data_IF_959427669718
#
_entry.id   IF_959427669718
#
_cell.length_a   1.000
_cell.length_b   1.000
_cell.length_c   1.000
_cell.angle_alpha   90.00
_cell.angle_beta   90.00
_cell.angle_gamma   90.00
#
_symmetry.space_group_name_H-M   'P 1'
#
loop_
_entity.id
_entity.type
_entity.pdbx_description
1 polymer ?
#
# COMPACT_ATOMS: atom_id res chain seq x y z
N UNK A 1 26.09 -36.40 32.04
CA UNK A 1 25.63 -37.04 33.48
C UNK A 1 24.93 -36.56 34.35
N UNK A 2 23.36 -36.48 34.38
CA UNK A 2 22.90 -37.39 35.21
C UNK A 2 22.34 -36.48 36.96
N UNK A 3 21.01 -36.49 36.86
CA UNK A 3 19.86 -37.54 37.17
C UNK A 3 18.49 -36.95 37.02
N UNK A 4 17.97 -37.60 36.37
CA UNK A 4 16.65 -37.41 36.24
C UNK A 4 15.43 -37.93 37.50
N UNK A 5 14.52 -37.98 38.14
CA UNK A 5 13.99 -37.78 38.68
C UNK A 5 12.26 -38.34 38.43
N UNK A 6 11.71 -39.47 38.68
CA UNK A 6 10.34 -39.42 37.92
C UNK A 6 8.40 -39.26 37.98
N UNK A 7 7.83 -39.30 37.65
CA UNK A 7 6.67 -38.56 37.62
C UNK A 7 5.76 -39.48 38.64
N UNK A 8 4.24 -39.38 38.61
CA UNK A 8 3.16 -38.95 37.74
C UNK A 8 1.73 -38.42 38.79
N UNK A 9 0.32 -38.04 38.53
CA UNK A 9 0.21 -39.13 37.83
C UNK A 9 -1.20 -38.13 36.52
N UNK A 10 -1.68 -38.87 35.64
CA UNK A 10 -3.16 -38.47 34.65
C UNK A 10 -4.33 -38.85 35.35
N UNK A 11 -5.03 -37.78 35.11
CA UNK A 11 -6.34 -38.77 35.67
C UNK A 11 -7.41 -37.75 33.85
N UNK A 12 -8.54 -38.44 34.06
CA UNK A 12 -9.44 -38.76 32.93
C UNK A 12 -10.32 -37.44 33.03
N UNK A 13 -11.05 -37.13 31.22
CA UNK A 13 -11.66 -37.02 30.62
C UNK A 13 -13.15 -37.31 31.72
N UNK A 14 -13.82 -35.93 31.89
CA UNK A 14 -15.90 -36.08 32.00
C UNK A 14 -16.24 -35.24 31.12
N UNK A 15 -17.03 -35.90 30.51
CA UNK A 15 -18.08 -35.10 29.39
C UNK A 15 -19.11 -35.56 30.38
N UNK A 16 -20.03 -33.87 30.44
CA UNK A 16 -21.97 -33.91 30.10
C UNK A 16 -22.53 -33.40 30.53
N UNK A 17 -23.37 -32.48 29.18
CA UNK A 17 -24.64 -31.80 29.56
C UNK A 17 -25.43 -31.31 30.92
N UNK A 18 -26.03 -30.15 30.76
CA UNK A 18 -27.53 -30.00 30.85
C UNK A 18 -27.62 -28.19 30.98
N UNK A 19 -28.07 -27.58 29.56
CA UNK A 19 -29.24 -27.86 29.27
C UNK A 19 -30.47 -26.49 29.85
N UNK A 20 -30.96 -26.22 28.55
CA UNK A 20 -32.06 -25.38 28.11
C UNK A 20 -32.64 -24.20 29.09
N UNK A 21 -32.97 -23.22 28.12
CA UNK A 21 -34.28 -22.66 28.46
C UNK A 21 -34.14 -22.01 27.30
N UNK A 22 -35.36 -21.92 26.17
CA UNK A 22 -36.37 -21.56 25.06
C UNK A 22 -37.15 -20.30 25.81
N UNK A 23 -37.52 -19.33 25.05
CA UNK A 23 -39.23 -18.95 25.39
C UNK A 23 -39.28 -17.64 25.68
N UNK A 24 -39.22 -16.93 24.86
CA UNK A 24 -40.53 -16.01 24.29
C UNK A 24 -41.24 -15.13 23.06
N UNK A 25 -41.74 -16.17 22.16
CA UNK A 25 -42.34 -15.47 21.49
C UNK A 25 -43.48 -14.34 21.53
N UNK A 26 -42.96 -13.54 21.01
CA UNK A 26 -44.19 -11.96 20.65
C UNK A 26 -44.24 -11.46 19.68
N UNK A 27 -45.58 -12.24 18.55
CA UNK A 27 -46.06 -11.39 17.72
C UNK A 27 -46.27 -10.19 17.66
N UNK A 28 -46.02 -9.03 16.75
CA UNK A 28 -46.43 -7.89 16.12
C UNK A 28 -46.91 -7.60 14.64
N UNK A 29 -47.39 -8.25 13.81
CA UNK A 29 -46.93 -8.05 12.45
C UNK A 29 -47.69 -5.87 12.41
N UNK A 30 -46.76 -5.54 11.53
CA UNK A 30 -47.34 -4.81 10.46
C UNK A 30 -47.74 -3.56 11.11
N UNK A 31 -46.61 -2.41 10.87
CA UNK A 31 -47.13 -0.77 11.07
C UNK A 31 -45.53 -0.35 10.29
N UNK A 32 -45.50 0.09 9.12
CA UNK A 32 -45.25 1.26 8.36
C UNK A 32 -43.62 0.39 7.54
N UNK A 33 -44.01 -0.24 6.49
CA UNK A 33 -43.57 0.06 5.25
C UNK A 33 -42.90 1.60 4.69
N UNK A 34 -41.71 1.60 4.63
CA UNK A 34 -41.06 2.74 4.40
C UNK A 34 -39.97 1.93 3.54
N UNK A 35 -39.56 2.82 2.53
CA UNK A 35 -38.70 2.57 1.68
C UNK A 35 -36.72 2.67 2.13
N UNK A 36 -36.55 1.36 1.42
CA UNK A 36 -35.48 0.76 1.91
C UNK A 36 -34.08 2.06 1.63
N UNK A 37 -34.07 3.04 2.07
CA UNK A 37 -32.46 4.15 2.26
C UNK A 37 -32.15 4.99 3.64
N UNK A 38 -32.76 3.99 4.49
CA UNK A 38 -32.09 4.66 5.70
C UNK A 38 -30.74 3.29 6.26
N UNK A 39 -30.42 2.57 5.74
CA UNK A 39 -29.18 1.90 6.37
C UNK A 39 -27.81 2.23 5.93
N UNK A 40 -27.92 3.36 5.29
CA UNK A 40 -26.29 4.29 5.34
C UNK A 40 -26.08 4.81 6.89
N UNK A 41 -24.87 4.53 7.23
CA UNK A 41 -24.53 5.34 8.69
C UNK A 41 -25.00 4.42 10.02
N UNK A 42 -24.83 3.22 10.28
CA UNK A 42 -24.97 2.90 11.98
C UNK A 42 -23.98 1.80 11.50
N UNK A 43 -22.55 2.57 12.25
CA UNK A 43 -21.37 1.06 12.70
C UNK A 43 -21.48 1.03 13.85
N UNK A 44 -21.76 2.25 14.48
CA UNK A 44 -21.52 2.68 15.77
C UNK A 44 -23.17 3.45 16.71
N UNK A 45 -23.79 4.35 15.93
CA UNK A 45 -25.05 5.13 16.06
C UNK A 45 -24.07 6.14 16.70
N UNK A 46 -23.12 6.54 16.39
CA UNK A 46 -22.59 7.90 16.89
C UNK A 46 -22.97 8.78 16.20
N UNK A 47 -23.27 10.11 16.47
CA UNK A 47 -23.63 11.33 16.15
C UNK A 47 -22.43 12.29 15.72
N UNK A 48 -22.45 12.32 14.53
CA UNK A 48 -20.55 12.76 14.01
C UNK A 48 -20.54 14.14 14.85
N UNK A 49 -19.04 14.87 14.97
CA UNK A 49 -18.88 16.14 15.41
C UNK A 49 -19.96 17.13 14.84
N UNK A 50 -19.91 17.29 13.48
CA UNK A 50 -20.53 17.85 13.11
C UNK A 50 -22.59 18.42 12.89
N UNK A 51 -22.71 17.08 13.39
CA UNK A 51 -24.31 17.22 13.56
C UNK A 51 -24.90 17.43 14.63
N UNK A 52 -24.01 17.23 15.69
CA UNK A 52 -24.37 18.02 16.99
C UNK A 52 -23.94 19.29 16.85
N UNK A 53 -22.86 19.99 16.08
CA UNK A 53 -22.97 21.19 15.79
C UNK A 53 -23.92 21.76 14.70
N UNK A 54 -24.49 21.01 13.81
CA UNK A 54 -25.84 21.40 13.09
C UNK A 54 -27.21 21.49 13.93
N UNK A 55 -27.31 20.34 14.82
CA UNK A 55 -28.87 20.88 15.70
C UNK A 55 -28.56 21.71 16.57
N UNK A 56 -27.27 22.24 16.43
CA UNK A 56 -27.39 23.49 17.89
C UNK A 56 -27.67 24.73 16.85
N UNK A 57 -27.42 24.80 15.64
CA UNK A 57 -27.66 26.09 14.65
C UNK A 57 -29.02 25.72 13.66
N UNK A 58 -29.82 24.72 13.73
CA UNK A 58 -30.55 24.30 12.72
C UNK A 58 -31.28 24.13 13.24
N UNK A 59 -32.45 24.71 14.05
CA UNK A 59 -34.16 24.60 14.08
C UNK A 59 -34.78 25.18 12.63
N UNK A 60 -35.23 24.16 11.66
CA UNK A 60 -36.13 24.09 10.79
C UNK A 60 -35.44 25.09 9.30
N UNK A 61 -34.41 23.96 8.62
CA UNK A 61 -33.57 25.06 7.22
C UNK A 61 -34.05 22.90 7.23
N UNK A 62 -34.45 22.69 5.64
CA UNK A 62 -34.11 21.66 5.07
C UNK A 62 -32.92 21.33 4.44
N UNK A 63 -32.16 20.40 4.93
CA UNK A 63 -31.03 19.88 4.38
C UNK A 63 -31.34 19.25 3.05
N UNK A 64 -31.57 20.49 1.89
CA UNK A 64 -30.52 19.84 0.46
C UNK A 64 -29.32 18.99 0.13
N UNK A 65 -29.51 18.17 0.51
CA UNK A 65 -27.86 17.28 0.40
C UNK A 65 -27.17 17.59 -1.41
N UNK A 66 -26.63 18.65 -1.06
CA UNK A 66 -25.34 18.63 -2.27
C UNK A 66 -24.66 17.67 -2.42
N UNK A 67 -24.31 17.40 -3.64
CA UNK A 67 -23.41 16.19 -3.90
C UNK A 67 -22.30 16.07 -3.33
N UNK A 68 -22.06 15.32 -2.67
CA UNK A 68 -20.52 15.53 -2.63
C UNK A 68 -19.29 15.61 -3.11
N UNK A 69 -18.83 17.20 -2.77
CA UNK A 69 -17.75 17.55 -3.50
C UNK A 69 -16.20 17.08 -3.37
N UNK A 70 -16.08 16.16 -2.19
CA UNK A 70 -15.10 15.57 -1.87
C UNK A 70 -15.18 13.82 -1.70
N UNK A 71 -13.88 13.19 -1.63
CA UNK A 71 -14.10 11.75 -1.61
C UNK A 71 -14.15 11.33 0.04
N UNK A 72 -15.29 10.38 0.19
CA UNK A 72 -15.59 9.74 1.14
C UNK A 72 -15.84 8.18 1.41
N UNK A 73 -15.98 8.04 2.64
CA UNK A 73 -16.03 6.34 3.06
C UNK A 73 -17.24 5.82 3.20
N UNK A 74 -17.66 5.01 2.59
CA UNK A 74 -18.75 4.23 3.18
C UNK A 74 -18.41 2.92 3.81
N UNK A 75 -19.42 1.56 3.84
CA UNK A 75 -19.20 0.36 4.34
C UNK A 75 -18.49 -0.56 3.05
N UNK A 76 -18.37 0.02 1.51
CA UNK A 76 -17.69 -0.55 0.67
C UNK A 76 -16.14 -0.26 0.17
N UNK A 77 -15.81 0.82 0.58
CA UNK A 77 -14.91 1.55 0.57
C UNK A 77 -15.06 2.61 0.18
N UNK A 78 -13.87 3.35 -0.82
CA UNK A 78 -13.97 4.86 -1.07
C UNK A 78 -14.88 5.16 -2.48
N UNK A 79 -15.71 6.33 -2.01
CA UNK A 79 -16.64 7.16 -3.10
C UNK A 79 -16.19 8.38 -3.49
N UNK A 80 -15.00 8.63 -4.38
CA UNK A 80 -15.10 9.74 -4.55
C UNK A 80 -15.25 10.09 -6.03
N UNK A 81 -15.83 11.87 -5.80
CA UNK A 81 -16.53 12.47 -7.02
C UNK A 81 -15.08 12.39 -8.14
N UNK A 82 -15.44 12.46 -9.45
CA UNK A 82 -14.76 12.68 -10.75
C UNK A 82 -14.31 14.13 -10.39
N UNK A 83 -13.60 13.91 -11.52
CA UNK A 83 -13.31 15.84 -11.89
C UNK A 83 -13.75 16.41 -12.44
N UNK A 84 -15.23 16.23 -12.36
CA UNK A 84 -15.97 17.43 -12.81
C UNK A 84 -15.73 17.94 -14.07
N UNK A 85 -15.29 19.44 -14.45
CA UNK A 85 -14.85 20.19 -15.07
C UNK A 85 -13.36 20.16 -15.69
N UNK A 86 -12.89 19.07 -15.15
CA UNK A 86 -11.74 19.00 -15.15
C UNK A 86 -10.19 19.12 -13.75
N UNK A 87 -8.64 19.17 -14.37
CA UNK A 87 -8.11 19.22 -13.50
C UNK A 87 -7.85 20.48 -12.98
N UNK A 88 -7.83 21.04 -11.34
CA UNK A 88 -7.25 22.07 -11.24
C UNK A 88 -6.07 23.00 -11.86
N UNK A 89 -6.07 23.99 -12.17
CA UNK A 89 -4.82 24.35 -12.75
C UNK A 89 -3.58 23.98 -12.20
N UNK A 90 -3.34 24.73 -10.70
CA UNK A 90 -2.65 24.51 -9.58
C UNK A 90 -2.89 23.28 -9.46
N UNK A 91 -2.98 22.09 -9.13
CA UNK A 91 -2.82 20.53 -9.68
C UNK A 91 -1.81 20.14 -10.90
N UNK A 92 -2.54 20.80 -11.94
CA UNK A 92 -1.27 20.70 -13.22
C UNK A 92 0.23 21.62 -13.31
N UNK A 93 -0.25 22.68 -12.41
CA UNK A 93 0.91 23.26 -12.22
C UNK A 93 2.25 23.07 -11.31
N UNK A 94 1.43 22.32 -10.27
CA UNK A 94 2.40 21.06 -9.27
C UNK A 94 3.15 19.73 -9.99
N UNK A 95 2.41 19.74 -10.98
CA UNK A 95 2.29 18.22 -11.70
C UNK A 95 3.52 18.67 -12.87
N UNK A 96 3.40 20.01 -13.45
CA UNK A 96 4.76 20.39 -14.76
C UNK A 96 6.42 20.57 -13.50
N UNK A 97 6.19 20.28 -12.56
CA UNK A 97 6.76 21.01 -11.66
C UNK A 97 7.68 19.22 -11.08
N UNK A 98 7.14 18.46 -11.44
CA UNK A 98 6.97 17.21 -11.13
C UNK A 98 7.95 16.37 -12.31
N UNK A 99 7.59 17.01 -13.21
CA UNK A 99 7.95 16.40 -14.85
C UNK A 99 9.52 16.86 -15.21
N UNK A 100 9.53 18.31 -14.60
CA UNK A 100 11.14 19.12 -15.02
C UNK A 100 12.29 17.97 -14.09
N UNK A 101 11.47 18.21 -12.54
CA UNK A 101 12.79 17.21 -11.67
C UNK A 101 12.86 15.84 -12.29
N UNK A 102 11.64 15.15 -12.41
CA UNK A 102 11.82 13.85 -13.49
C UNK A 102 12.94 14.19 -14.52
N UNK A 103 12.56 15.17 -15.79
CA UNK A 103 13.68 15.27 -16.64
C UNK A 103 15.32 15.85 -16.24
N UNK A 104 15.35 16.69 -15.00
CA UNK A 104 16.61 16.72 -14.86
C UNK A 104 17.12 15.50 -14.15
N UNK A 105 16.73 14.48 -13.43
CA UNK A 105 16.81 13.54 -12.45
C UNK A 105 17.06 12.90 -13.89
N UNK A 106 17.15 12.22 -14.65
CA UNK A 106 17.20 11.25 -15.43
C UNK A 106 17.51 11.60 -16.80
N UNK A 107 18.42 12.84 -16.70
CA UNK A 107 19.08 13.27 -18.21
C UNK A 107 20.64 12.50 -17.88
N UNK A 108 21.10 11.92 -17.19
CA UNK A 108 22.80 11.56 -17.31
C UNK A 108 22.44 9.62 -16.18
N UNK A 109 21.48 8.88 -16.68
CA UNK A 109 21.23 7.53 -16.13
C UNK A 109 22.51 7.17 -17.05
N UNK A 110 23.07 5.87 -16.70
CA UNK A 110 24.08 5.35 -17.46
C UNK A 110 24.01 3.84 -17.31
N UNK A 111 24.95 3.25 -18.08
CA UNK A 111 25.13 1.63 -17.77
C UNK A 111 25.05 1.10 -15.94
N UNK A 112 25.31 2.07 -14.92
CA UNK A 112 25.38 1.29 -13.59
C UNK A 112 23.98 1.66 -13.75
N UNK A 113 23.38 2.64 -13.86
CA UNK A 113 22.00 2.23 -13.75
C UNK A 113 21.02 1.27 -14.17
N UNK A 114 21.46 1.08 -15.51
CA UNK A 114 21.03 -0.30 -16.36
C UNK A 114 21.22 -1.48 -15.34
N UNK A 115 22.55 -1.67 -14.96
CA UNK A 115 23.01 -3.01 -14.35
C UNK A 115 22.29 -3.24 -12.80
N UNK A 116 22.52 -1.89 -12.11
CA UNK A 116 21.27 -1.99 -10.44
C UNK A 116 19.93 -2.38 -10.76
N UNK A 117 19.64 -1.94 -11.73
CA UNK A 117 17.67 -1.90 -12.44
C UNK A 117 17.58 -3.12 -12.44
N UNK A 118 18.79 -4.06 -13.49
CA UNK A 118 17.92 -5.23 -13.19
C UNK A 118 18.44 -6.59 -12.23
N UNK A 119 19.33 -6.34 -11.70
CA UNK A 119 19.15 -6.95 -9.95
C UNK A 119 18.41 -6.23 -9.11
N UNK A 120 17.97 -5.42 -9.19
CA UNK A 120 16.59 -4.56 -8.49
C UNK A 120 15.22 -5.32 -9.12
N UNK A 121 15.17 -5.27 -9.86
CA UNK A 121 14.09 -5.66 -10.73
C UNK A 121 13.88 -7.65 -10.09
N UNK A 122 14.85 -8.11 -10.02
CA UNK A 122 15.17 -9.87 -9.31
C UNK A 122 15.06 -9.91 -8.26
N UNK A 123 14.83 -8.48 -7.01
CA UNK A 123 15.31 -8.68 -5.55
C UNK A 123 13.77 -7.66 -5.02
N UNK A 124 12.86 -7.29 -5.57
CA UNK A 124 12.02 -6.88 -5.12
C UNK A 124 10.38 -7.54 -5.34
N UNK A 125 9.25 -7.56 -4.51
CA UNK A 125 8.52 -8.08 -4.43
C UNK A 125 7.31 -7.62 -4.94
N UNK A 126 7.36 -6.54 -5.63
CA UNK A 126 6.80 -5.39 -6.36
C UNK A 126 7.34 -5.66 -7.79
N UNK A 127 7.88 -6.43 -8.30
CA UNK A 127 9.06 -6.36 -9.54
C UNK A 127 8.09 -5.76 -10.75
N UNK A 128 6.98 -6.83 -11.14
CA UNK A 128 5.95 -6.95 -12.34
C UNK A 128 5.76 -4.99 -12.11
N UNK A 129 4.94 -4.40 -11.07
CA UNK A 129 4.21 -3.47 -10.91
C UNK A 129 5.86 -2.15 -10.97
N UNK A 130 6.63 -2.23 -10.44
CA UNK A 130 7.70 -1.28 -10.40
C UNK A 130 8.04 -1.63 -11.94
N UNK A 131 8.28 -2.54 -12.23
CA UNK A 131 9.27 -2.90 -14.33
C UNK A 131 8.10 -1.89 -15.06
N UNK A 132 6.18 -2.07 -14.96
CA UNK A 132 5.64 -1.59 -15.04
C UNK A 132 5.57 0.24 -15.24
N UNK A 133 5.71 0.32 -14.27
CA UNK A 133 5.93 1.77 -14.10
C UNK A 133 7.30 2.44 -14.58
N UNK A 134 8.36 1.66 -14.52
CA UNK A 134 9.70 1.93 -14.92
C UNK A 134 9.25 2.16 -16.54
N UNK A 135 9.23 1.43 -17.39
CA UNK A 135 8.65 1.24 -18.84
C UNK A 135 7.88 2.21 -19.52
N UNK A 136 6.40 2.55 -18.69
CA UNK A 136 5.71 3.33 -19.18
C UNK A 136 6.02 4.67 -18.92
N UNK A 137 6.25 5.56 -17.65
CA UNK A 137 7.28 6.43 -17.68
C UNK A 137 8.14 6.95 -17.76
N UNK A 138 9.32 6.06 -18.00
CA UNK A 138 10.55 6.20 -18.97
C UNK A 138 10.07 6.83 -20.33
N UNK A 139 9.36 5.78 -20.82
CA UNK A 139 9.13 6.41 -22.90
C UNK A 139 8.42 7.55 -22.08
N UNK A 140 7.57 7.99 -21.67
CA UNK A 140 6.79 9.07 -21.82
C UNK A 140 7.90 10.61 -21.30
N UNK A 141 8.89 10.32 -20.40
CA UNK A 141 10.00 10.69 -20.24
C UNK A 141 10.66 11.13 -21.20
N UNK A 142 11.07 10.37 -22.12
CA UNK A 142 12.00 10.22 -23.31
C UNK A 142 11.16 10.77 -24.67
N UNK A 143 9.77 11.10 -24.42
CA UNK A 143 9.06 11.38 -25.75
C UNK A 143 9.02 13.09 -25.66
N UNK A 144 8.66 13.52 -24.00
CA UNK A 144 9.14 15.11 -23.42
C UNK A 144 10.71 15.23 -23.86
N UNK A 145 11.68 14.92 -23.55
CA UNK A 145 13.00 15.65 -24.05
C UNK A 145 13.14 16.01 -25.25
N UNK A 146 12.14 15.00 -26.31
CA UNK A 146 12.51 15.43 -27.62
C UNK A 146 11.27 16.77 -28.24
N UNK A 147 10.58 16.76 -27.16
CA UNK A 147 9.45 17.81 -27.78
C UNK A 147 9.98 19.27 -27.10
N UNK A 148 10.89 19.61 -26.20
CA UNK A 148 11.17 21.01 -25.65
C UNK A 148 10.02 21.80 -25.44
N UNK A 149 8.93 21.66 -24.80
CA UNK A 149 8.07 22.76 -25.27
C UNK A 149 6.99 22.52 -24.16
N UNK A 150 6.82 23.58 -23.26
CA UNK A 150 6.39 23.98 -22.18
C UNK A 150 5.01 23.43 -22.20
N UNK A 151 4.21 23.74 -23.58
CA UNK A 151 3.12 23.63 -23.37
C UNK A 151 2.26 22.28 -23.42
N UNK A 152 3.62 21.32 -23.75
CA UNK A 152 3.61 19.86 -23.80
C UNK A 152 3.47 18.99 -22.45
N UNK A 153 4.58 19.96 -22.09
CA UNK A 153 4.54 19.53 -20.32
C UNK A 153 3.52 19.85 -19.42
N UNK A 154 2.87 20.86 -19.82
CA UNK A 154 1.32 21.20 -19.22
C UNK A 154 0.25 20.29 -19.82
N UNK A 155 0.41 20.19 -20.82
CA UNK A 155 -0.59 19.20 -21.39
C UNK A 155 -0.69 17.68 -20.98
N UNK A 156 0.96 17.10 -20.67
CA UNK A 156 1.13 16.07 -19.87
C UNK A 156 0.78 15.72 -18.43
N UNK A 157 1.20 16.79 -17.86
CA UNK A 157 0.38 16.90 -16.50
C UNK A 157 -1.29 17.10 -16.03
N UNK A 158 -1.48 17.71 -17.00
CA UNK A 158 -3.20 17.32 -17.27
C UNK A 158 -3.56 16.18 -17.28
N UNK A 159 -3.27 15.31 -18.58
CA UNK A 159 -3.50 13.95 -18.98
C UNK A 159 -3.38 13.18 -17.21
N UNK A 160 -2.26 13.36 -17.25
CA UNK A 160 -2.06 12.63 -15.72
C UNK A 160 -2.07 12.65 -14.23
N UNK A 161 -2.89 14.60 -14.07
CA UNK A 161 -3.95 14.21 -13.38
C UNK A 161 -5.62 14.01 -13.25
N UNK A 162 -5.93 14.35 -14.71
CA UNK A 162 -7.21 13.19 -15.31
C UNK A 162 -6.85 12.07 -14.70
N UNK A 163 -6.55 11.28 -15.35
CA UNK A 163 -6.21 9.74 -15.39
C UNK A 163 -6.18 9.34 -13.87
N UNK A 164 -5.20 10.32 -12.95
CA UNK A 164 -5.41 10.01 -11.68
C UNK A 164 -6.67 10.11 -10.51
N UNK A 165 -7.59 10.36 -11.09
CA UNK A 165 -8.68 10.87 -10.67
C UNK A 165 -9.53 9.98 -11.30
N UNK A 166 -9.70 8.64 -11.86
CA UNK A 166 -10.54 7.76 -12.15
C UNK A 166 -9.91 6.86 -11.98
N UNK A 167 -11.27 5.56 -11.23
CA UNK A 167 -11.17 4.33 -11.26
C UNK A 167 -9.94 3.84 -12.34
N UNK A 168 -8.72 2.43 -11.80
CA UNK A 168 -7.44 2.32 -12.44
C UNK A 168 -8.05 1.02 -13.39
N UNK A 169 -7.81 0.96 -14.20
CA UNK A 169 -8.19 -0.48 -15.39
C UNK A 169 -7.08 -1.75 -15.30
N UNK A 170 -7.60 -2.61 -14.39
CA UNK A 170 -6.23 -3.44 -15.09
C UNK A 170 -6.87 -4.30 -16.11
N UNK A 171 -5.70 -5.13 -16.62
CA UNK A 171 -5.87 -5.99 -17.39
C UNK A 171 -5.98 -7.34 -16.64
N UNK A 172 -7.19 -8.48 -17.49
CA UNK A 172 -7.39 -9.98 -16.71
C UNK A 172 -5.90 -10.90 -16.33
N UNK A 173 -5.46 -10.60 -17.48
CA UNK A 173 -3.91 -11.44 -17.52
C UNK A 173 -2.88 -10.52 -17.24
N UNK A 174 -1.57 -10.94 -16.79
CA UNK A 174 -0.29 -10.29 -16.93
C UNK A 174 0.31 -10.43 -18.09
N UNK A 175 0.16 -11.51 -18.75
CA UNK A 175 0.74 -12.22 -19.44
C UNK A 175 0.98 -10.77 -21.39
N UNK A 176 2.07 -11.53 -22.06
CA UNK A 176 2.68 -11.04 -22.93
C UNK A 176 3.16 -9.43 -22.69
N UNK A 177 3.18 -9.24 -21.35
CA UNK A 177 3.69 -7.34 -20.92
C UNK A 177 2.29 -6.95 -21.03
N UNK A 178 0.87 -7.55 -21.21
CA UNK A 178 -0.45 -6.80 -20.87
C UNK A 178 -0.19 -5.68 -19.40
N UNK A 179 0.04 -6.46 -18.60
CA UNK A 179 0.27 -4.98 -17.23
C UNK A 179 0.78 -3.94 -17.73
N UNK A 180 2.35 -3.79 -18.42
CA UNK A 180 3.12 -2.73 -18.64
C UNK A 180 2.15 -1.60 -19.42
N UNK A 181 1.49 -2.57 -20.70
CA UNK A 181 1.04 -1.81 -21.49
C UNK A 181 -0.42 -1.58 -21.00
N UNK A 182 -0.79 -1.53 -20.28
CA UNK A 182 -2.42 -0.92 -19.51
C UNK A 182 -1.87 0.83 -18.75
N UNK A 183 -0.31 0.81 -18.48
CA UNK A 183 -0.05 1.91 -18.20
C UNK A 183 0.51 2.78 -18.92
N UNK A 184 0.83 2.93 -20.18
CA UNK A 184 1.16 3.33 -21.10
C UNK A 184 0.64 4.64 -21.90
N UNK A 185 1.19 5.97 -22.25
CA UNK A 185 0.71 6.19 -23.03
C UNK A 185 0.03 7.83 -22.32
N UNK A 186 -1.58 7.59 -22.35
CA UNK A 186 -2.71 8.48 -22.23
C UNK A 186 -2.74 7.42 -20.66
N UNK A 187 -2.81 6.14 -20.59
CA UNK A 187 -2.93 5.41 -19.28
C UNK A 187 -1.89 5.48 -18.22
N UNK A 188 -0.83 6.52 -18.42
CA UNK A 188 -0.29 6.40 -16.92
C UNK A 188 -0.39 7.73 -15.67
N UNK A 189 -0.21 7.20 -14.98
CA UNK A 189 -0.65 7.97 -13.77
C UNK A 189 -0.04 8.62 -12.64
N UNK A 190 0.20 9.82 -11.79
CA UNK A 190 0.49 10.04 -10.73
C UNK A 190 1.22 9.25 -9.98
N UNK A 191 0.86 7.86 -9.25
CA UNK A 191 0.65 6.54 -8.73
C UNK A 191 2.20 6.03 -9.03
N UNK A 192 2.13 5.98 -10.81
CA UNK A 192 3.20 5.12 -11.16
C UNK A 192 4.68 6.21 -11.15
N UNK A 193 4.27 7.79 -11.61
CA UNK A 193 5.86 8.62 -11.77
C UNK A 193 6.13 8.38 -9.93
N UNK A 194 5.36 8.40 -9.01
CA UNK A 194 5.69 8.05 -8.07
C UNK A 194 6.71 6.73 -7.53
N UNK A 195 6.04 6.13 -8.10
CA UNK A 195 7.04 4.35 -8.07
C UNK A 195 8.45 4.61 -9.07
N UNK A 196 8.12 5.72 -10.17
CA UNK A 196 9.19 5.76 -10.40
C UNK A 196 10.30 7.09 -10.18
N UNK A 197 9.80 7.71 -9.12
CA UNK A 197 10.99 8.68 -8.43
C UNK A 197 11.27 7.54 -7.30
N UNK A 198 10.71 6.80 -6.88
CA UNK A 198 11.58 5.86 -5.63
C UNK A 198 12.38 5.31 -6.34
N UNK A 199 12.37 4.51 -7.30
CA UNK A 199 13.30 3.67 -8.17
C UNK A 199 14.32 4.29 -8.62
N UNK A 200 14.44 5.62 -8.88
CA UNK A 200 15.75 6.61 -9.29
C UNK A 200 16.06 6.77 -7.67
N UNK A 201 15.55 7.21 -6.79
CA UNK A 201 16.01 7.56 -5.80
C UNK A 201 17.15 6.73 -5.08
N UNK A 202 16.23 5.42 -5.06
CA UNK A 202 16.85 4.24 -4.32
C UNK A 202 18.12 3.83 -5.31
N UNK A 203 18.65 4.20 -6.53
CA UNK A 203 19.76 3.91 -7.27
C UNK A 203 20.33 4.80 -6.70
N UNK A 204 20.47 6.68 -6.64
CA UNK A 204 21.35 7.59 -5.92
C UNK A 204 21.72 7.27 -4.40
N UNK A 205 21.06 7.03 -3.63
CA UNK A 205 21.21 6.32 -1.92
C UNK A 205 21.99 4.83 -2.14
N UNK A 206 21.87 3.74 -3.00
CA UNK A 206 22.92 3.28 -3.87
C UNK A 206 24.12 3.36 -3.63
N UNK A 207 24.98 4.54 -4.82
CA UNK A 207 25.48 5.30 -5.49
C UNK A 207 26.43 6.26 -4.22
N UNK A 208 25.44 6.62 -3.26
CA UNK A 208 26.14 7.62 -2.37
C UNK A 208 26.76 6.69 -0.77
N UNK A 209 25.55 5.36 -0.56
CA UNK A 209 26.89 4.31 0.04
C UNK A 209 28.05 3.60 -0.77
N UNK A 210 27.52 3.41 -1.58
CA UNK A 210 28.93 2.73 -2.19
C UNK A 210 30.30 3.70 -2.48
N UNK A 211 30.28 4.93 -2.54
CA UNK A 211 31.18 6.46 -2.81
C UNK A 211 30.88 7.71 -1.77
N UNK A 212 31.02 7.17 -0.54
CA UNK A 212 30.57 8.59 0.18
C UNK A 212 31.49 9.37 -0.50
N UNK A 213 30.88 10.77 -0.48
CA UNK A 213 31.84 11.60 -0.94
C UNK A 213 32.84 11.96 0.16
N UNK A 214 33.82 11.94 -0.51
CA UNK A 214 35.13 12.86 0.25
C UNK A 214 34.60 13.98 -0.15
N UNK A 215 34.52 15.37 0.68
CA UNK A 215 33.94 16.52 0.41
C UNK A 215 35.11 17.23 -0.19
N UNK A 216 34.88 17.81 -1.76
CA UNK A 216 35.56 18.57 -2.59
C UNK A 216 35.03 18.88 -3.95
N UNK A 217 34.38 20.01 -4.44
CA UNK A 217 34.73 19.96 -5.81
C UNK A 217 33.71 20.21 -7.04
N UNK A 218 32.67 19.13 -6.49
CA UNK A 218 31.61 18.58 -6.90
C UNK A 218 31.03 19.84 -7.16
N UNK A 219 29.55 19.84 -8.30
CA UNK A 219 28.79 20.72 -8.55
C UNK A 219 27.66 20.37 -7.55
N UNK A 220 27.24 20.93 -6.41
CA UNK A 220 26.64 20.27 -5.32
C UNK A 220 25.14 19.81 -6.06
N UNK A 221 24.66 20.63 -6.42
CA UNK A 221 23.48 20.08 -7.60
C UNK A 221 23.22 18.52 -8.14
N UNK A 222 24.46 17.83 -8.21
CA UNK A 222 24.61 16.75 -8.89
C UNK A 222 25.10 15.80 -7.63
N UNK A 223 25.51 15.72 -6.38
CA UNK A 223 25.57 15.00 -5.65
C UNK A 223 24.54 13.80 -5.00
N UNK A 224 24.68 12.65 -5.37
CA UNK A 224 23.97 11.36 -4.96
C UNK A 224 23.43 11.89 -4.23
N UNK A 225 23.67 12.28 -2.91
CA UNK A 225 22.68 12.85 -1.54
C UNK A 225 21.67 13.75 -2.14
N UNK A 226 22.03 14.51 -2.77
CA UNK A 226 20.87 15.60 -3.46
C UNK A 226 20.03 15.38 -4.53
N UNK A 227 20.60 14.32 -4.77
CA UNK A 227 19.39 13.50 -6.22
C UNK A 227 19.19 13.06 -5.62
N UNK A 228 18.85 11.92 -4.61
CA UNK A 228 18.12 11.48 -3.61
C UNK A 228 17.30 11.74 -3.27
N UNK A 229 17.03 13.05 -2.43
CA UNK A 229 15.91 13.77 -1.72
C UNK A 229 15.36 14.41 -2.80
N UNK A 230 15.91 15.11 -3.93
CA UNK A 230 14.93 15.59 -5.21
C UNK A 230 14.13 14.46 -5.93
N UNK A 231 14.88 13.60 -5.65
CA UNK A 231 13.58 12.12 -6.03
C UNK A 231 12.53 11.70 -5.01
N UNK A 232 13.02 12.12 -3.58
CA UNK A 232 11.98 11.66 -2.46
C UNK A 232 10.56 12.94 -2.53
N UNK A 233 11.64 14.20 -2.79
CA UNK A 233 10.22 15.07 -3.04
C UNK A 233 9.08 15.03 -3.89
N UNK A 234 10.12 14.55 -5.39
CA UNK A 234 9.12 14.39 -6.68
C UNK A 234 8.13 13.33 -6.09
N UNK A 235 8.69 12.17 -5.26
CA UNK A 235 8.00 11.08 -5.07
C UNK A 235 6.49 11.18 -4.05
N UNK A 236 7.13 12.18 -3.30
CA UNK A 236 6.37 13.01 -2.53
C UNK A 236 4.75 13.79 -3.10
N UNK A 237 5.28 14.51 -3.31
CA UNK A 237 4.73 15.33 -4.55
C UNK A 237 3.67 14.40 -5.22
N UNK A 238 4.29 13.14 -5.75
CA UNK A 238 2.92 12.25 -6.78
C UNK A 238 2.02 11.89 -5.58
N UNK A 239 2.19 11.63 -4.35
CA UNK A 239 1.22 10.94 -3.24
C UNK A 239 0.56 12.23 -3.49
N UNK A 240 0.95 13.18 -3.23
CA UNK A 240 0.21 14.72 -2.97
C UNK A 240 -1.15 14.86 -3.80
N UNK A 241 -0.77 14.94 -4.82
CA UNK A 241 -1.90 14.94 -6.24
C UNK A 241 -2.44 14.07 -5.75
N UNK A 242 -2.10 12.77 -5.92
CA UNK A 242 -3.19 11.43 -6.08
C UNK A 242 -4.25 11.95 -4.74
N UNK A 243 -3.24 12.26 -3.67
CA UNK A 243 -4.34 12.53 -2.55
C UNK A 243 -5.13 13.50 -2.74
N UNK A 244 -4.99 14.32 -3.73
CA UNK A 244 -5.89 16.09 -3.63
C UNK A 244 -7.14 15.64 -4.47
N UNK A 245 -6.88 14.58 -5.33
CA UNK A 245 -8.02 14.30 -6.42
C UNK A 245 -8.95 12.95 -5.28
N UNK A 246 -8.80 12.91 -4.52
CA UNK A 246 -9.39 11.82 -3.34
C UNK A 246 -9.44 10.35 -3.84
N UNK A 247 -9.05 9.79 -4.58
CA UNK A 247 -8.77 8.51 -4.86
C UNK A 247 -7.69 7.67 -4.32
N UNK A 248 -8.28 6.58 -4.12
CA UNK A 248 -7.24 5.51 -3.66
C UNK A 248 -7.16 4.54 -4.08
N UNK A 249 -6.49 3.37 -4.26
CA UNK A 249 -6.66 2.24 -5.09
C UNK A 249 -5.01 1.26 -5.00
N UNK A 250 -5.14 0.42 -5.37
CA UNK A 250 -3.93 -0.82 -5.66
C UNK A 250 -2.70 0.19 -5.83
N UNK A 251 -2.56 0.93 -7.06
CA UNK A 251 -1.21 1.75 -6.86
C UNK A 251 -0.51 2.43 -5.95
N UNK A 252 -2.10 3.26 -5.38
CA UNK A 252 -1.68 4.25 -4.14
C UNK A 252 -1.21 3.39 -3.16
N UNK A 253 -1.13 1.91 -2.66
CA UNK A 253 -0.42 0.93 -2.08
C UNK A 253 0.92 0.96 -2.21
N UNK A 254 0.88 0.49 -3.76
CA UNK A 254 1.92 0.29 -4.58
C UNK A 254 3.04 1.02 -4.37
N UNK A 255 2.80 2.76 -4.68
CA UNK A 255 3.35 3.70 -4.36
C UNK A 255 3.86 4.55 -2.94
N UNK A 256 3.04 3.89 -2.15
CA UNK A 256 3.56 4.06 -0.63
C UNK A 256 4.15 3.60 -0.15
N UNK A 257 3.94 1.86 -0.70
CA UNK A 257 5.45 0.97 -0.37
C UNK A 257 6.79 1.03 -0.88
N UNK A 258 6.49 1.77 -2.17
CA UNK A 258 8.33 2.18 -2.52
C UNK A 258 8.52 3.65 -2.20
N UNK A 259 7.61 4.08 -1.47
CA UNK A 259 7.70 6.00 -0.95
C UNK A 259 8.13 5.57 0.35
N UNK A 260 7.66 4.81 1.03
CA UNK A 260 8.57 4.21 2.44
C UNK A 260 10.45 3.47 2.37
N UNK A 261 10.21 2.96 1.52
CA UNK A 261 11.43 2.51 1.19
C UNK A 261 12.66 3.57 0.82
N UNK A 262 12.00 4.19 0.00
CA UNK A 262 12.74 5.10 0.00
C UNK A 262 13.24 6.30 0.81
N UNK A 263 11.84 6.84 1.97
CA UNK A 263 12.31 7.43 2.93
C UNK A 263 12.93 6.75 3.95
N UNK A 264 12.97 5.78 3.69
CA UNK A 264 14.25 5.24 5.21
C UNK A 264 15.61 5.27 4.47
N UNK A 265 15.86 4.79 2.95
CA UNK A 265 16.77 5.09 2.17
C UNK A 265 17.41 6.78 2.37
N UNK A 266 16.79 7.59 2.29
CA UNK A 266 17.02 9.12 2.34
C UNK A 266 17.13 9.98 4.06
N UNK A 267 16.59 9.18 4.65
CA UNK A 267 16.32 10.15 6.25
C UNK A 267 16.53 9.02 7.32
N UNK A 268 16.67 7.78 6.95
CA UNK A 268 17.30 6.38 8.14
C UNK A 268 15.25 6.09 8.84
N UNK A 269 15.68 4.83 9.21
CA UNK A 269 14.47 4.00 9.70
C UNK A 269 13.22 4.65 10.73
N UNK A 270 14.34 5.57 11.51
CA UNK A 270 13.46 6.34 12.76
C UNK A 270 12.61 7.74 12.48
N UNK A 271 12.74 8.18 10.67
CA UNK A 271 12.62 9.29 10.49
C UNK A 271 11.06 10.24 10.48
N UNK A 272 10.82 11.18 10.83
CA UNK A 272 9.68 11.11 10.75
C UNK A 272 8.72 11.04 9.53
N UNK A 273 9.40 11.24 8.81
CA UNK A 273 9.04 11.36 7.13
C UNK A 273 8.39 9.74 6.74
N UNK A 274 9.30 8.57 7.24
CA UNK A 274 9.15 7.50 6.59
C UNK A 274 7.76 6.99 7.82
N UNK A 275 7.89 7.48 9.17
CA UNK A 275 6.70 7.30 10.11
C UNK A 275 5.47 7.62 9.37
N UNK A 276 5.16 9.21 8.91
CA UNK A 276 4.09 9.64 8.42
C UNK A 276 3.30 9.08 7.42
N UNK A 277 4.55 8.28 6.10
CA UNK A 277 4.42 7.46 5.50
C UNK A 277 3.29 6.46 5.48
N UNK A 278 3.76 6.01 6.77
CA UNK A 278 2.98 4.57 7.24
C UNK A 278 2.02 4.99 7.61
N UNK A 279 1.85 6.35 7.91
CA UNK A 279 0.54 6.43 8.50
C UNK A 279 -0.83 6.71 7.57
N UNK A 280 -0.10 7.42 6.59
CA UNK A 280 -0.91 7.73 5.04
C UNK A 280 -1.27 6.29 4.62
N UNK A 281 -0.32 5.27 4.10
CA UNK A 281 -0.75 3.99 3.90
C UNK A 281 -1.72 3.43 4.83
N UNK A 282 -1.10 3.34 6.18
CA UNK A 282 -2.47 2.37 6.79
C UNK A 282 -3.71 3.29 7.10
N UNK A 283 -4.09 4.67 6.72
CA UNK A 283 -5.24 4.69 6.29
C UNK A 283 -5.74 4.25 4.92
N UNK A 284 -4.97 4.32 4.00
CA UNK A 284 -5.47 3.81 2.52
C UNK A 284 -5.68 2.13 2.58
N UNK A 285 -4.85 1.43 3.55
CA UNK A 285 -5.36 0.02 3.98
C UNK A 285 -6.60 -0.22 4.59
N UNK A 286 -6.79 0.61 5.17
CA UNK A 286 -8.28 0.00 6.16
C UNK A 286 -9.55 1.47 5.07
N UNK A 287 -9.03 2.56 4.45
CA UNK A 287 -10.00 2.91 3.36
C UNK A 287 -10.95 1.75 2.38
N UNK A 288 -9.60 1.05 1.99
CA UNK A 288 -10.05 0.35 0.80
C UNK A 288 -10.09 -1.24 1.46
N UNK A 289 -10.53 -1.35 2.85
CA UNK A 289 -10.78 -2.38 3.80
C UNK A 289 -9.62 -3.67 3.57
N UNK A 290 -8.38 -3.28 3.00
CA UNK A 290 -7.45 -4.77 2.83
C UNK A 290 -6.83 -4.93 3.88
N UNK A 291 -7.28 -4.56 4.99
CA UNK A 291 -6.63 -5.18 6.63
C UNK A 291 -7.57 -6.60 7.05
N UNK A 292 -8.23 -6.88 5.47
CA UNK A 292 -9.20 -8.39 5.78
C UNK A 292 -8.98 -9.40 4.84
N UNK A 293 -9.44 -9.91 4.69
CA UNK A 293 -8.95 -11.39 3.40
C UNK A 293 -10.24 -11.10 2.70
N UNK A 294 -10.47 -10.48 1.45
CA UNK A 294 -10.95 -10.56 0.35
C UNK A 294 -11.97 -11.79 0.14
N UNK A 295 -13.32 -11.96 0.17
CA UNK A 295 -14.06 -12.97 -0.44
C UNK A 295 -13.47 -13.12 -1.55
N UNK A 296 -12.78 -14.46 -2.33
CA UNK A 296 -12.47 -14.91 -3.19
C UNK A 296 -14.04 -14.97 -4.30
N UNK A 297 -13.80 -14.05 -5.03
CA UNK A 297 -14.55 -14.07 -5.97
C UNK A 297 -15.54 -12.27 -6.13
N UNK A 298 -14.39 -11.43 -5.98
CA UNK A 298 -14.81 -10.30 -6.80
C UNK A 298 -14.38 -10.11 -7.84
N UNK A 299 -13.95 -10.75 -8.93
CA UNK A 299 -13.74 -10.64 -10.51
C UNK A 299 -12.00 -9.93 -10.12
N UNK A 300 -11.45 -10.04 -9.28
CA UNK A 300 -10.07 -9.56 -8.94
C UNK A 300 -9.16 -10.53 -9.71
N UNK A 301 -7.95 -9.97 -11.08
CA UNK A 301 -7.23 -11.01 -11.30
C UNK A 301 -6.33 -11.47 -10.19
N UNK A 302 -5.88 -13.03 -10.90
CA UNK A 302 -4.99 -13.53 -9.52
C UNK A 302 -4.17 -13.18 -9.76
N UNK A 303 -2.87 -12.85 -10.76
CA UNK A 303 -1.80 -11.97 -10.55
C UNK A 303 -1.35 -10.70 -9.44
N UNK A 304 -2.61 -9.67 -9.63
CA UNK A 304 -2.91 -8.74 -9.06
C UNK A 304 -3.58 -8.76 -7.40
N UNK A 305 -4.35 -9.54 -6.93
CA UNK A 305 -4.14 -10.62 -5.81
C UNK A 305 -2.95 -10.50 -5.30
N UNK A 306 -2.40 -11.50 -5.77
CA UNK A 306 -0.52 -11.57 -5.27
C UNK A 306 0.13 -10.52 -5.12
N UNK A 307 0.46 -9.50 -6.28
CA UNK A 307 0.84 -8.08 -5.96
C UNK A 307 0.20 -7.93 -4.27
N UNK A 308 -0.91 -7.57 -4.55
CA UNK A 308 -1.61 -6.81 -3.53
C UNK A 308 -1.15 -7.33 -1.82
N UNK A 309 -1.29 -8.79 -1.97
CA UNK A 309 -0.73 -9.08 -0.65
C UNK A 309 0.87 -9.20 -0.42
N UNK A 310 1.68 -9.22 -1.81
CA UNK A 310 3.17 -8.73 -1.51
C UNK A 310 3.09 -7.08 -1.05
N UNK A 311 2.77 -6.47 -1.55
CA UNK A 311 2.55 -5.32 -0.97
C UNK A 311 1.78 -4.90 0.57
N UNK A 312 0.98 -5.28 0.86
CA UNK A 312 -0.13 -5.10 2.06
C UNK A 312 1.64 -6.02 3.50
N UNK A 313 1.97 -7.25 2.94
CA UNK A 313 3.18 -8.28 3.37
C UNK A 313 4.04 -7.09 3.92
N UNK A 314 4.52 -6.22 3.07
CA UNK A 314 5.68 -5.25 2.82
C UNK A 314 5.52 -4.46 4.31
N UNK A 315 4.15 -3.27 3.56
CA UNK A 315 3.30 -2.34 4.73
C UNK A 315 3.29 -2.75 5.55
N UNK A 316 2.96 -4.08 6.42
CA UNK A 316 2.95 -4.77 7.58
C UNK A 316 4.44 -4.57 8.03
N UNK A 317 5.39 -5.55 7.38
CA UNK A 317 6.48 -5.46 7.57
C UNK A 317 6.63 -4.02 8.04
N UNK A 318 6.79 -2.74 7.45
CA UNK A 318 7.50 -1.83 7.45
C UNK A 318 6.99 -1.22 9.00
N UNK A 319 5.35 -1.40 9.28
CA UNK A 319 5.02 -0.61 10.01
C UNK A 319 5.34 -1.17 11.31
N UNK A 320 6.02 -2.95 11.66
CA UNK A 320 6.64 -3.63 13.15
C UNK A 320 7.87 -2.78 12.66
N UNK A 321 8.37 -2.71 11.99
CA UNK A 321 10.19 -2.11 11.70
C UNK A 321 10.09 -0.67 12.56
N UNK A 322 9.52 0.03 11.88
CA UNK A 322 9.35 1.60 12.21
C UNK A 322 9.39 1.48 13.58
N UNK A 323 7.81 1.02 14.20
CA UNK A 323 7.33 1.20 15.42
C UNK A 323 8.32 0.62 16.67
N UNK A 324 8.93 -0.06 16.35
CA UNK A 324 9.87 -1.19 16.90
C UNK A 324 11.36 -0.12 17.05
N UNK A 325 11.71 0.65 16.01
CA UNK A 325 13.16 1.93 15.93
C UNK A 325 12.70 3.17 16.74
N UNK A 326 11.58 3.32 16.42
CA UNK A 326 11.18 4.40 17.41
C UNK A 326 10.20 4.23 19.02
N UNK A 327 10.23 3.20 19.09
CA UNK A 327 9.39 3.02 20.43
C UNK A 327 8.01 3.53 20.84
N UNK A 328 7.35 3.18 19.00
CA UNK A 328 5.72 3.60 19.00
C UNK A 328 4.55 2.05 19.38
N UNK A 329 3.61 2.37 19.26
CA UNK A 329 2.80 1.52 19.03
C UNK A 329 2.97 1.55 17.57
N UNK A 330 2.40 -0.03 16.52
CA UNK A 330 1.93 -0.02 15.60
C UNK A 330 0.64 0.57 15.17
N UNK A 331 0.41 0.72 13.69
CA UNK A 331 -0.76 1.51 13.18
C UNK A 331 -1.66 -0.17 12.52
N UNK A 332 -0.71 -1.08 12.05
CA UNK A 332 -1.65 -2.43 11.24
C UNK A 332 -1.56 -2.74 12.24
N UNK A 333 -2.44 -2.88 13.74
CA UNK A 333 -2.32 -4.24 14.50
C UNK A 333 -3.10 -5.43 14.21
N UNK A 334 -2.27 -6.88 14.51
CA UNK A 334 -2.69 -8.08 14.31
C UNK A 334 -4.44 -8.11 14.75
N UNK A 335 -5.02 -7.14 15.71
CA UNK A 335 -6.47 -7.26 16.15
C UNK A 335 -7.40 -6.60 15.20
N UNK A 336 -6.64 -5.93 14.13
CA UNK A 336 -7.82 -5.61 13.15
C UNK A 336 -7.39 -6.29 11.88
N UNK A 337 -6.26 -6.07 11.66
CA UNK A 337 -5.19 -6.62 10.33
C UNK A 337 -4.97 -8.23 9.87
N UNK A 338 -5.55 -8.62 9.71
CA UNK A 338 -5.79 -10.42 8.95
C UNK A 338 -5.32 -10.28 7.76
N UNK A 339 -4.09 -10.28 7.44
CA UNK A 339 -3.27 -10.18 6.20
C UNK A 339 -3.29 -11.45 5.78
N UNK A 340 -3.35 -11.82 4.23
CA UNK A 340 -3.29 -12.83 3.62
C UNK A 340 -1.66 -12.87 3.14
N UNK A 341 -1.26 -14.17 3.60
CA UNK A 341 0.04 -14.16 3.16
C UNK A 341 0.66 -14.40 1.23
N UNK A 342 1.36 -13.76 0.47
CA UNK A 342 1.73 -13.86 -0.79
C UNK A 342 1.74 -15.54 -0.90
N UNK A 343 1.55 -15.81 -1.86
CA UNK A 343 2.34 -17.28 -2.56
C UNK A 343 3.40 -17.04 -2.92
N UNK A 344 4.72 -18.25 -2.59
CA UNK A 344 5.67 -18.10 -2.65
C UNK A 344 6.20 -18.28 -3.86
N UNK A 345 6.19 -17.49 -4.77
CA UNK A 345 6.50 -17.47 -6.37
C UNK A 345 7.38 -16.15 -6.84
N UNK A 346 7.71 -17.03 -8.16
CA UNK A 346 9.30 -16.20 -8.89
C UNK A 346 7.69 -14.75 -9.58
N UNK A 347 8.74 -13.52 -9.75
CA UNK A 347 7.86 -12.21 -10.45
C UNK A 347 7.98 -12.59 -11.50
N UNK A 348 8.25 -13.17 -12.40
CA UNK A 348 8.42 -14.03 -13.68
C UNK A 348 7.02 -15.00 -13.68
N UNK A 349 6.63 -15.68 -12.87
CA UNK A 349 4.98 -16.38 -12.38
C UNK A 349 4.12 -15.35 -12.48
N UNK A 350 4.04 -14.37 -11.93
CA UNK A 350 2.78 -13.55 -11.52
C UNK A 350 3.19 -12.67 -12.81
N UNK A 351 3.93 -12.38 -13.27
CA UNK A 351 3.87 -11.83 -15.15
C UNK A 351 3.50 -12.94 -16.33
N UNK A 352 3.31 -13.78 -15.72
CA UNK A 352 3.22 -14.98 -16.91
C UNK A 352 1.53 -14.80 -17.35
N UNK A 353 1.20 -16.30 -18.21
CA UNK A 353 -0.30 -16.40 -18.25
C UNK A 353 -0.75 -16.79 -17.40
N UNK A 354 -2.22 -17.08 -17.53
CA UNK A 354 -2.94 -17.26 -15.74
C UNK A 354 -3.14 -18.52 -15.83
N UNK A 355 -2.59 -19.37 -16.69
CA UNK A 355 -2.98 -21.28 -16.32
C UNK A 355 -1.31 -21.51 -16.26
N UNK A 356 -0.13 -20.57 -16.50
CA UNK A 356 0.91 -20.81 -15.83
C UNK A 356 0.99 -20.44 -14.41
N UNK A 357 0.26 -19.22 -14.31
CA UNK A 357 0.11 -19.10 -12.75
C UNK A 357 -0.67 -20.19 -11.87
N UNK A 358 -1.84 -20.32 -12.23
CA UNK A 358 -2.62 -21.17 -11.86
C UNK A 358 -1.89 -22.87 -11.57
N UNK A 359 -1.24 -23.24 -12.60
CA UNK A 359 -0.52 -24.29 -12.62
C UNK A 359 0.33 -24.32 -11.40
N UNK A 360 1.31 -23.58 -11.65
CA UNK A 360 2.19 -22.83 -10.06
C UNK A 360 1.99 -22.67 -8.62
N UNK A 361 0.44 -22.27 -8.61
CA UNK A 361 -0.32 -22.44 -7.07
C UNK A 361 -0.40 -24.02 -7.34
N UNK A 362 -0.86 -24.54 -7.87
CA UNK A 362 -1.31 -25.65 -7.40
C UNK A 362 -0.23 -26.76 -7.02
N UNK A 363 1.12 -27.00 -7.62
CA UNK A 363 2.51 -27.20 -7.57
C UNK A 363 3.45 -26.82 -5.82
N UNK A 364 2.40 -25.38 -5.09
CA UNK A 364 2.80 -25.01 -3.78
C UNK A 364 2.50 -26.32 -2.75
N UNK A 365 3.52 -25.87 -1.60
CA UNK A 365 2.66 -26.61 -0.18
C UNK A 365 1.46 -26.46 0.33
N UNK A 366 0.58 -26.58 0.88
CA UNK A 366 -0.51 -26.61 1.49
C UNK A 366 -0.31 -24.96 2.36
N UNK A 367 0.95 -25.28 2.51
CA UNK A 367 0.95 -23.11 3.40
C UNK A 367 1.25 -22.57 2.17
N UNK A 368 1.26 -22.49 0.96
CA UNK A 368 1.75 -21.92 -0.07
C UNK A 368 3.25 -21.63 -0.28
N UNK A 369 4.13 -22.40 0.41
CA UNK A 369 5.74 -22.27 0.21
C UNK A 369 5.99 -23.21 -1.15
N UNK A 370 7.02 -22.50 -1.70
CA UNK A 370 7.39 -23.12 -2.62
C UNK A 370 8.64 -24.80 -2.50
N UNK A 371 8.25 -25.72 -3.08
CA UNK A 371 8.84 -26.72 -2.60
C UNK A 371 10.48 -27.01 -3.06
N UNK A 372 10.86 -26.24 -3.99
CA UNK A 372 12.18 -26.33 -4.67
C UNK A 372 12.73 -25.81 -3.45
N UNK A 373 12.78 -25.08 -2.62
CA UNK A 373 13.50 -24.30 -1.37
C UNK A 373 14.22 -23.14 -1.94
N UNK A 374 13.76 -22.33 -3.23
CA UNK A 374 14.45 -21.39 -3.71
C UNK A 374 13.83 -20.25 -3.06
N UNK A 375 15.47 -19.53 -2.46
CA UNK A 375 14.72 -18.13 -2.06
C UNK A 375 14.16 -17.04 -3.26
N UNK A 376 13.13 -16.40 -3.38
CA UNK A 376 12.47 -15.49 -3.66
C UNK A 376 12.13 -14.30 -3.00
N UNK A 377 11.71 -13.39 -3.79
CA UNK A 377 11.61 -12.29 -2.77
C UNK A 377 10.37 -12.46 -1.89
N UNK A 378 9.67 -12.97 -2.53
CA UNK A 378 7.80 -13.81 -1.99
C UNK A 378 8.28 -14.17 -0.50
N UNK A 379 9.30 -15.40 -0.74
CA UNK A 379 9.62 -16.13 0.36
C UNK A 379 10.40 -15.34 1.36
N UNK A 380 11.24 -14.43 0.96
CA UNK A 380 11.68 -13.15 2.40
C UNK A 380 10.37 -12.58 2.67
N UNK A 381 9.38 -12.18 1.89
CA UNK A 381 8.13 -11.69 2.13
C UNK A 381 7.55 -12.43 3.13
N UNK A 382 7.39 -13.66 3.03
CA UNK A 382 6.42 -14.57 3.28
C UNK A 382 7.21 -14.75 5.00
N UNK A 383 8.49 -14.88 4.99
CA UNK A 383 9.05 -15.07 6.32
C UNK A 383 8.85 -13.93 7.27
N UNK A 384 8.71 -12.54 6.79
CA UNK A 384 8.77 -11.60 7.59
C UNK A 384 7.15 -11.26 8.10
N UNK A 385 6.29 -11.67 7.33
CA UNK A 385 5.29 -11.62 7.58
C UNK A 385 4.88 -12.62 9.11
N UNK A 386 5.57 -13.46 9.02
CA UNK A 386 5.38 -14.50 10.04
C UNK A 386 6.06 -13.97 11.50
N UNK A 387 7.37 -12.73 11.09
CA UNK A 387 8.17 -12.71 12.13
C UNK A 387 7.14 -11.62 12.79
N UNK A 388 6.04 -11.07 11.85
CA UNK A 388 5.45 -9.50 12.19
C UNK A 388 4.43 -9.65 13.99
N UNK A 389 4.15 -10.49 13.94
CA UNK A 389 2.99 -10.95 15.22
C UNK A 389 4.03 -11.12 16.31
N UNK A 390 4.94 -11.69 16.22
CA UNK A 390 6.30 -11.82 17.17
C UNK A 390 6.80 -10.52 17.88
N UNK A 391 6.91 -9.38 16.75
CA UNK A 391 7.75 -8.49 16.99
C UNK A 391 6.72 -7.13 17.68
N UNK A 392 5.44 -7.66 16.78
CA UNK A 392 3.86 -6.50 17.49
C UNK A 392 3.75 -7.12 18.88
N UNK A 393 3.66 -8.24 19.68
CA UNK A 393 3.79 -9.03 20.77
C UNK A 393 4.83 -8.52 21.43
N UNK A 394 6.42 -8.32 21.27
CA UNK A 394 7.56 -7.83 22.16
C UNK A 394 6.88 -6.69 22.04
N UNK A 395 6.72 -5.81 21.21
CA UNK A 395 6.08 -4.17 21.12
C UNK A 395 5.24 -3.77 22.30
N UNK A 396 3.84 -4.91 22.09
CA UNK A 396 3.15 -4.73 23.45
C UNK A 396 3.33 -4.91 24.61
N UNK A 397 4.13 -5.73 24.68
CA UNK A 397 5.07 -6.11 26.77
C UNK A 397 5.38 -4.96 26.97
N UNK A 398 6.23 -4.58 25.71
CA UNK A 398 7.59 -3.20 25.67
C UNK A 398 6.80 -1.88 26.47
N UNK A 399 5.91 -1.32 25.60
CA UNK A 399 5.38 -0.10 25.35
C UNK A 399 3.69 -0.48 26.16
N UNK A 400 3.28 -1.44 26.54
CA UNK A 400 1.78 -1.48 26.65
C UNK A 400 1.51 -0.82 28.38
N UNK A 401 0.90 -0.49 28.64
CA UNK A 401 0.10 -0.07 29.94
C UNK A 401 -0.15 -1.17 31.14
N UNK A 402 -0.07 -2.10 30.58
CA UNK A 402 -0.30 -3.52 30.95
C UNK A 402 0.52 -3.92 31.67
N UNK A 403 1.31 -3.81 33.33
CA UNK A 403 1.85 -4.57 33.80
C UNK A 403 0.33 -5.34 34.51
N UNK A 404 0.40 -7.02 33.52
CA UNK A 404 -0.35 -8.00 33.95
C UNK A 404 0.44 -8.92 34.22
N UNK A 405 0.72 -9.85 34.88
CA UNK A 405 2.08 -10.72 34.95
C UNK A 405 1.96 -11.66 33.56
N UNK A 406 2.76 -11.51 33.04
CA UNK A 406 2.25 -12.39 31.46
C UNK A 406 2.98 -14.16 31.93
N UNK A 407 2.93 -14.26 33.26
CA UNK A 407 3.66 -15.66 33.42
C UNK A 407 2.62 -16.69 33.37
N UNK A 408 1.23 -16.14 33.14
CA UNK A 408 0.24 -17.09 33.80
C UNK A 408 -0.68 -17.98 31.99
N UNK A 409 0.34 -17.03 31.05
CA UNK A 409 -0.18 -17.25 29.75
C UNK A 409 0.93 -18.30 28.92
N UNK A 410 2.14 -18.35 29.40
CA UNK A 410 3.16 -19.46 29.17
C UNK A 410 3.17 -20.68 29.76
N UNK A 411 1.80 -21.32 30.78
CA UNK A 411 1.31 -22.33 31.28
C UNK A 411 0.73 -23.08 30.16
#
# INVERSE_FOLDING_TARGET
MSRIKSPPPSFQTVVNDANNSQAAAGSSADIFSQPATEEADRATSLIGMNELHRQTLAANVPTQRYGRMYASLDHKGVVAPGLGAGPDAHLVAKGVTVLETLLGLTSDLNESFVLWSSTWDEQTSLGPIEKAAWQATHAMLSDLRHADSPVELRERSRILTERSAYRVSYPRSAEDRALCRAFVGESLRWELLGMYCSRIGLYFGYQESATPSSGAGGNANREPKSMLRQAFFACTECASLCASLGQVNDLTIFHLCTAISLATWCFGDDSYHAWQLIGDVSSVVYSLKFNKPSVIGEGVPLYLSELRKRALGQIHEHDKLTATFVGRPPRLTRRYCTMQMPFDLANEVIEGSTECLEMAVAMLGEDGWDKSRLIMPATRQRVLMILCPLREEVLELSLGSSVADWVPRAQ
#
